data_IF_402023249372
#
_entry.id   IF_402023249372
#
_cell.length_a   1.000
_cell.length_b   1.000
_cell.length_c   1.000
_cell.angle_alpha   90.00
_cell.angle_beta   90.00
_cell.angle_gamma   90.00
#
_symmetry.space_group_name_H-M   'P 1'
#
loop_
_entity.id
_entity.type
_entity.pdbx_description
1 polymer ?
#
# COMPACT_ATOMS: atom_id res chain seq x y z
N UNK A 1 -5.59 26.06 -22.57
CA UNK A 1 -5.30 26.45 -21.37
C UNK A 1 -5.03 25.90 -20.71
N UNK A 2 -3.81 25.64 -20.26
CA UNK A 2 -3.44 24.48 -20.05
C UNK A 2 -4.19 24.46 -17.74
N UNK A 3 -4.96 23.90 -17.01
CA UNK A 3 -5.13 24.04 -15.64
C UNK A 3 -4.19 23.10 -15.08
N UNK A 4 -3.06 24.03 -14.69
CA UNK A 4 -2.38 23.54 -13.87
C UNK A 4 -2.63 22.96 -12.58
N UNK A 5 -2.50 21.86 -11.98
CA UNK A 5 -3.14 21.04 -11.25
C UNK A 5 -2.72 21.49 -9.88
N UNK A 6 -2.99 22.21 -8.98
CA UNK A 6 -2.81 22.93 -7.63
C UNK A 6 -2.10 22.08 -7.33
N UNK A 7 -1.07 21.35 -6.86
CA UNK A 7 -0.65 20.48 -6.27
C UNK A 7 -1.29 20.62 -4.76
N UNK A 8 -1.99 19.31 -4.46
CA UNK A 8 -3.28 18.70 -3.86
C UNK A 8 -2.43 18.53 -2.13
N UNK A 9 -2.90 19.86 -1.26
CA UNK A 9 -2.12 19.40 0.19
C UNK A 9 -2.57 18.00 0.60
N UNK A 10 -1.39 17.54 0.80
CA UNK A 10 -1.89 15.94 1.83
C UNK A 10 -1.65 15.57 3.16
N UNK A 11 -1.41 17.04 3.71
CA UNK A 11 -2.18 17.26 4.82
C UNK A 11 -3.27 17.70 5.35
N UNK A 12 -4.19 18.54 4.25
CA UNK A 12 -5.49 19.25 4.43
C UNK A 12 -6.35 17.94 4.54
N UNK A 13 -6.73 17.64 5.78
CA UNK A 13 -7.89 16.43 6.28
C UNK A 13 -9.21 16.95 5.59
N UNK A 14 -9.52 16.05 5.09
CA UNK A 14 -10.66 15.60 4.34
C UNK A 14 -11.72 14.53 3.99
N UNK A 15 -10.97 13.60 4.66
CA UNK A 15 -11.67 12.08 4.36
C UNK A 15 -12.20 12.14 5.80
N UNK A 16 -14.03 11.80 5.50
CA UNK A 16 -14.57 10.93 7.49
C UNK A 16 -14.04 9.85 7.38
N UNK A 17 -14.07 9.28 8.58
CA UNK A 17 -13.46 7.84 8.79
C UNK A 17 -14.42 6.49 7.86
N UNK A 18 -15.45 6.89 7.32
CA UNK A 18 -16.42 5.74 6.16
C UNK A 18 -15.37 6.10 5.03
N UNK A 19 -15.11 7.26 4.65
CA UNK A 19 -14.70 7.46 3.10
C UNK A 19 -13.35 6.81 3.14
N UNK A 20 -12.63 7.14 4.11
CA UNK A 20 -11.01 6.51 4.42
C UNK A 20 -10.96 5.27 4.91
N UNK A 21 -11.50 4.26 5.35
CA UNK A 21 -11.80 3.26 5.53
C UNK A 21 -11.74 2.00 4.07
N UNK A 22 -12.45 3.03 3.58
CA UNK A 22 -12.74 2.45 1.79
C UNK A 22 -11.97 2.32 1.09
N UNK A 23 -11.21 3.67 1.04
CA UNK A 23 -9.87 4.05 0.25
C UNK A 23 -8.86 3.14 0.85
N UNK A 24 -8.48 2.78 2.18
CA UNK A 24 -7.49 1.79 2.27
C UNK A 24 -8.19 0.04 2.52
N UNK A 25 -9.39 0.05 2.25
CA UNK A 25 -10.31 -1.67 2.16
C UNK A 25 -9.80 -1.86 3.69
N UNK A 26 -10.22 -1.16 4.36
CA UNK A 26 -10.38 -1.47 5.99
C UNK A 26 -11.24 -1.43 6.39
N UNK A 27 -11.50 -2.26 7.64
CA UNK A 27 -12.98 -1.91 8.61
C UNK A 27 -12.96 -0.60 9.39
N UNK A 28 -13.49 0.76 9.79
CA UNK A 28 -13.70 1.30 10.16
C UNK A 28 -13.00 1.29 11.95
N UNK A 29 -13.46 0.07 12.62
CA UNK A 29 -12.91 -0.70 14.00
C UNK A 29 -11.38 -0.32 13.68
N UNK A 30 -10.98 -0.64 12.50
CA UNK A 30 -9.75 -1.00 12.55
C UNK A 30 -9.02 0.63 12.45
N UNK A 31 -9.12 1.62 12.18
CA UNK A 31 -8.79 2.53 11.68
C UNK A 31 -8.59 3.35 13.21
N UNK A 32 -10.28 2.99 13.97
CA UNK A 32 -10.23 3.28 15.36
C UNK A 32 -8.98 3.05 16.40
N UNK A 33 -8.83 1.73 16.04
CA UNK A 33 -7.60 1.04 16.74
C UNK A 33 -6.41 1.23 16.66
N UNK A 34 -6.02 1.73 15.54
CA UNK A 34 -4.93 2.76 15.03
C UNK A 34 -4.34 4.46 15.43
N UNK A 35 -5.91 4.92 15.86
CA UNK A 35 -5.75 6.00 16.60
C UNK A 35 -5.87 5.96 18.01
N UNK A 36 -6.32 4.71 18.64
CA UNK A 36 -6.11 4.63 20.00
C UNK A 36 -4.49 4.47 20.13
N UNK A 37 -3.79 3.51 19.31
CA UNK A 37 -2.47 2.75 19.49
C UNK A 37 -1.58 4.26 18.88
N UNK A 38 -2.21 5.55 18.69
CA UNK A 38 -1.34 6.46 18.46
C UNK A 38 -0.75 6.69 17.04
N UNK A 39 -0.92 5.74 16.36
CA UNK A 39 -0.30 5.08 15.10
C UNK A 39 -0.80 6.38 13.89
N UNK A 40 -2.03 7.24 14.00
CA UNK A 40 -2.50 7.97 13.50
C UNK A 40 -3.26 9.25 14.09
N UNK A 41 -2.84 10.31 13.77
CA UNK A 41 -3.52 11.55 14.62
C UNK A 41 -4.48 12.19 13.66
N UNK A 42 -5.98 11.60 13.07
CA UNK A 42 -6.82 12.72 12.65
C UNK A 42 -7.53 13.98 13.33
N UNK A 43 -7.55 14.75 11.83
CA UNK A 43 -8.04 16.33 12.57
C UNK A 43 -9.08 15.90 13.14
N UNK A 44 -9.44 17.06 14.15
CA UNK A 44 -11.22 17.00 14.71
C UNK A 44 -11.86 18.07 14.06
N UNK A 45 -13.03 18.53 13.59
CA UNK A 45 -13.91 19.44 13.60
C UNK A 45 -14.45 19.87 14.33
N UNK A 46 -14.95 21.13 14.68
CA UNK A 46 -15.25 21.81 15.83
C UNK A 46 -16.91 20.99 16.71
N UNK A 47 -17.47 20.02 14.97
CA UNK A 47 -18.45 19.10 15.70
C UNK A 47 -17.91 18.01 16.28
N UNK A 48 -16.57 17.72 16.31
CA UNK A 48 -15.99 16.95 17.13
C UNK A 48 -16.15 15.56 15.85
N UNK A 49 -15.71 15.86 14.52
CA UNK A 49 -16.31 14.78 13.74
C UNK A 49 -14.53 14.48 13.09
N UNK A 50 -14.00 13.02 12.85
CA UNK A 50 -12.55 12.77 12.63
C UNK A 50 -12.63 13.33 11.04
N UNK A 51 -11.83 13.76 10.68
CA UNK A 51 -11.15 14.13 8.85
C UNK A 51 -9.76 13.66 9.30
N UNK A 52 -9.26 13.08 8.05
CA UNK A 52 -8.62 12.09 7.58
C UNK A 52 -7.66 12.85 6.58
N UNK A 53 -6.50 13.44 6.23
CA UNK A 53 -6.10 13.48 5.39
C UNK A 53 -4.99 12.36 4.22
N UNK A 54 -4.60 12.85 3.14
CA UNK A 54 -4.06 11.51 2.36
C UNK A 54 -3.10 11.25 2.88
N UNK A 55 -1.82 12.17 3.77
CA UNK A 55 -0.73 11.70 4.50
C UNK A 55 -1.34 10.67 5.96
N UNK A 56 -2.64 10.42 6.31
CA UNK A 56 -3.46 9.48 6.88
C UNK A 56 -3.72 8.20 6.50
N UNK A 57 -4.23 8.58 5.27
CA UNK A 57 -4.56 7.32 4.05
C UNK A 57 -3.07 6.73 3.88
N UNK A 58 -2.18 7.23 3.38
CA UNK A 58 -0.75 6.64 3.38
C UNK A 58 -0.36 6.13 4.22
N UNK A 59 -0.41 6.33 5.79
CA UNK A 59 0.08 5.97 7.00
C UNK A 59 -0.57 4.93 7.37
N UNK A 60 -2.08 4.64 7.23
CA UNK A 60 -2.95 3.81 7.50
C UNK A 60 -2.54 2.64 6.12
N UNK A 61 -2.64 2.65 5.24
CA UNK A 61 -1.90 2.21 4.15
C UNK A 61 -0.47 1.41 4.32
N UNK A 62 0.52 1.79 4.89
CA UNK A 62 1.75 1.28 5.24
C UNK A 62 1.85 0.24 6.44
N UNK A 63 1.06 0.63 7.42
CA UNK A 63 0.19 -0.13 8.69
C UNK A 63 0.20 -1.49 8.07
N UNK A 64 -1.24 -1.18 7.14
CA UNK A 64 -1.81 -2.17 7.22
C UNK A 64 -0.55 -3.89 6.30
N UNK A 65 0.05 -2.95 5.09
CA UNK A 65 1.18 -3.85 4.37
C UNK A 65 1.91 -4.70 5.12
N UNK A 66 2.47 -3.52 6.47
CA UNK A 66 3.43 -4.25 7.74
C UNK A 66 2.84 -5.30 8.42
N UNK A 67 1.43 -5.03 9.33
CA UNK A 67 1.14 -5.87 9.90
C UNK A 67 0.46 -6.85 9.38
N UNK A 68 0.38 -7.38 7.95
CA UNK A 68 -0.52 -8.39 7.16
C UNK A 68 0.60 -9.26 6.48
N UNK A 69 1.88 -8.60 5.84
CA UNK A 69 3.00 -9.07 4.57
C UNK A 69 3.84 -9.42 5.34
N UNK A 70 4.81 -8.67 6.56
CA UNK A 70 5.63 -8.37 7.37
C UNK A 70 5.54 -9.39 8.78
N UNK A 71 4.18 -9.05 9.33
CA UNK A 71 3.70 -10.29 10.54
C UNK A 71 3.92 -8.93 11.99
N UNK A 72 4.48 -7.56 11.58
CA UNK A 72 4.52 -6.36 12.65
C UNK A 72 3.52 -6.70 13.44
N UNK A 73 4.06 -6.12 14.15
CA UNK A 73 2.27 -5.68 15.37
C UNK A 73 2.30 -4.59 16.01
N UNK A 74 1.26 -4.14 16.20
CA UNK A 74 1.20 -2.39 16.43
C UNK A 74 2.03 -2.06 17.72
N UNK A 75 2.55 -2.29 18.13
CA UNK A 75 3.72 -1.95 19.31
C UNK A 75 5.38 -1.85 18.04
N UNK A 76 5.50 -2.95 17.48
CA UNK A 76 6.80 -2.38 16.76
C UNK A 76 6.56 -1.25 15.63
N UNK A 77 4.71 -1.20 15.39
CA UNK A 77 5.07 -0.10 14.17
C UNK A 77 5.11 1.43 15.11
N UNK A 78 4.67 0.89 15.96
CA UNK A 78 5.07 2.30 17.25
C UNK A 78 6.29 2.67 17.28
N UNK A 79 7.27 1.55 17.81
CA UNK A 79 8.83 1.69 17.65
C UNK A 79 9.27 2.53 16.46
N UNK A 80 8.64 2.09 15.28
CA UNK A 80 9.02 2.40 13.62
C UNK A 80 9.05 3.84 13.83
N UNK A 81 7.99 4.34 14.24
CA UNK A 81 7.54 5.91 14.36
C UNK A 81 8.54 6.67 15.18
N UNK A 82 8.61 6.10 16.53
CA UNK A 82 9.39 6.76 17.09
C UNK A 82 11.25 6.76 16.78
N UNK A 83 11.45 6.05 16.22
CA UNK A 83 12.45 5.77 15.24
C UNK A 83 12.70 6.67 13.89
N UNK A 84 12.00 6.20 13.21
CA UNK A 84 12.19 7.87 11.92
C UNK A 84 11.68 9.19 12.77
N UNK A 85 11.28 9.17 14.10
CA UNK A 85 11.20 10.90 14.76
C UNK A 85 12.49 11.10 14.86
N UNK A 86 13.29 10.25 15.52
CA UNK A 86 14.53 10.31 15.91
C UNK A 86 15.71 10.39 15.22
N UNK A 87 15.60 9.60 14.28
CA UNK A 87 16.24 9.57 13.07
C UNK A 87 16.75 10.69 11.66
N UNK A 88 14.95 11.05 11.75
CA UNK A 88 14.73 11.86 11.10
C UNK A 88 14.87 11.30 9.37
N UNK A 89 14.27 9.81 9.35
CA UNK A 89 14.47 8.70 8.06
C UNK A 89 12.70 8.51 8.08
N UNK A 90 12.30 7.72 6.84
CA UNK A 90 11.32 7.24 6.19
C UNK A 90 11.07 6.15 6.37
N UNK A 91 11.52 5.38 7.47
CA UNK A 91 12.02 3.89 7.49
C UNK A 91 10.17 2.92 7.33
N UNK A 92 9.02 3.53 7.72
CA UNK A 92 7.73 2.64 7.11
C UNK A 92 7.69 2.55 5.79
N UNK A 93 7.86 4.28 5.35
CA UNK A 93 7.60 4.15 3.66
C UNK A 93 8.81 3.30 3.07
N UNK A 94 9.96 3.28 3.57
CA UNK A 94 11.51 2.47 2.73
C UNK A 94 10.23 1.41 2.80
N UNK A 95 10.16 0.62 3.68
CA UNK A 95 10.00 -1.15 4.01
C UNK A 95 8.51 -1.31 3.33
N UNK A 96 7.46 -0.53 3.07
CA UNK A 96 6.54 -0.58 2.03
C UNK A 96 7.12 -0.42 1.09
N UNK A 97 7.63 1.12 0.07
CA UNK A 97 8.02 0.37 -0.86
C UNK A 97 9.32 -0.72 -1.55
N UNK A 98 9.85 -1.45 -0.04
CA UNK A 98 10.45 -2.38 -0.85
C UNK A 98 9.70 -3.90 -1.05
N UNK A 99 8.17 -3.98 -0.01
CA UNK A 99 7.41 -4.98 -0.39
C UNK A 99 6.63 -4.98 -1.69
N UNK A 100 6.04 -3.63 -2.10
CA UNK A 100 5.62 -3.61 -3.29
C UNK A 100 6.16 -3.86 -4.19
N UNK A 101 7.61 -3.13 -4.17
CA UNK A 101 8.85 -3.86 -5.50
C UNK A 101 8.98 -5.20 -5.83
N UNK A 102 8.73 -6.02 -4.76
CA UNK A 102 9.01 -7.48 -4.59
C UNK A 102 7.83 -8.29 -5.26
N UNK A 103 6.36 -7.98 -5.06
CA UNK A 103 5.62 -8.59 -5.39
C UNK A 103 5.46 -8.22 -7.07
N UNK A 104 5.98 -6.67 -7.38
CA UNK A 104 5.74 -6.56 -8.80
C UNK A 104 6.59 -6.78 -9.61
N UNK A 105 7.74 -7.30 -9.05
CA UNK A 105 8.93 -8.07 -9.47
C UNK A 105 8.61 -9.59 -9.86
N UNK A 106 7.72 -10.09 -8.96
CA UNK A 106 7.76 -11.79 -8.84
C UNK A 106 6.45 -11.80 -9.70
N UNK A 107 5.29 -11.07 -9.75
CA UNK A 107 4.39 -11.09 -10.52
C UNK A 107 4.72 -10.67 -12.13
N UNK A 108 6.00 -10.45 -12.48
CA UNK A 108 6.27 -9.83 -13.64
C UNK A 108 6.66 -11.11 -14.25
N UNK A 109 7.69 -12.00 -13.13
CA UNK A 109 8.62 -13.12 -13.42
C UNK A 109 7.90 -14.37 -14.26
N UNK A 110 6.45 -14.04 -12.81
CA UNK A 110 5.32 -15.14 -13.44
C UNK A 110 4.64 -14.75 -14.50
N UNK A 111 4.32 -14.05 -15.28
CA UNK A 111 3.21 -13.39 -16.38
C UNK A 111 4.56 -13.77 -17.66
N UNK A 112 5.59 -13.64 -17.17
CA UNK A 112 7.28 -14.16 -18.40
C UNK A 112 7.28 -15.93 -18.57
N UNK A 113 7.37 -16.33 -17.74
CA UNK A 113 7.46 -17.47 -17.57
C UNK A 113 6.19 -18.33 -17.90
N UNK A 114 4.81 -17.69 -17.85
CA UNK A 114 3.71 -18.61 -18.46
C UNK A 114 3.61 -18.31 -19.57
N UNK A 115 3.83 -16.96 -20.14
CA UNK A 115 4.02 -16.90 -21.42
C UNK A 115 4.39 -17.72 -22.08
N UNK A 116 6.12 -17.84 -21.64
CA UNK A 116 7.15 -18.49 -22.06
C UNK A 116 6.61 -20.12 -22.94
N UNK A 117 5.79 -20.63 -21.29
CA UNK A 117 5.51 -22.22 -21.80
C UNK A 117 4.36 -22.06 -22.30
N UNK A 118 3.15 -21.24 -22.94
CA UNK A 118 2.50 -21.07 -23.80
C UNK A 118 3.08 -20.65 -24.88
N UNK A 119 3.94 -20.08 -25.85
CA UNK A 119 5.04 -20.28 -26.72
C UNK A 119 5.37 -21.43 -27.06
N UNK A 120 6.05 -22.05 -26.03
CA UNK A 120 6.59 -23.44 -26.03
C UNK A 120 5.60 -24.32 -26.68
N UNK A 121 4.49 -24.28 -25.94
CA UNK A 121 3.79 -25.32 -26.63
C UNK A 121 2.76 -25.20 -27.28
N UNK A 122 2.72 -23.82 -28.10
CA UNK A 122 2.29 -23.65 -29.45
C UNK A 122 3.41 -24.28 -30.81
N UNK A 123 4.43 -24.61 -30.56
CA UNK A 123 5.38 -24.45 -31.37
C UNK A 123 5.75 -26.25 -31.46
N UNK A 124 5.16 -26.84 -30.61
CA UNK A 124 5.42 -28.53 -31.03
C UNK A 124 4.50 -29.20 -31.41
N UNK A 125 3.48 -29.31 -32.67
CA UNK A 125 3.09 -30.15 -33.16
C UNK A 125 2.99 -29.84 -34.80
N UNK A 126 4.07 -30.86 -35.45
CA UNK A 126 3.92 -31.78 -36.26
C UNK A 126 5.54 -32.17 -36.76
N UNK A 127 5.48 -33.60 -36.34
CA UNK A 127 6.73 -33.81 -37.43
C UNK A 127 5.84 -34.46 -38.69
N UNK A 128 6.33 -34.37 -39.70
CA UNK A 128 5.88 -34.62 -41.35
C UNK A 128 6.63 -36.11 -41.30
N UNK A 129 5.16 -37.22 -41.43
CA UNK A 129 5.88 -38.51 -41.36
C UNK A 129 6.16 -39.32 -43.04
N UNK A 130 6.04 -38.16 -43.66
CA UNK A 130 5.95 -38.50 -45.22
C UNK A 130 7.76 -38.27 -45.84
N UNK A 131 8.66 -38.95 -46.04
CA UNK A 131 9.39 -38.57 -46.36
C UNK A 131 10.45 -40.02 -47.13
N UNK A 132 9.17 -39.78 -48.05
CA UNK A 132 9.97 -41.22 -48.91
C UNK A 132 10.80 -41.23 -49.85
#
# INVERSE_FOLDING_TARGET
MSEGRVAKDSRRPVYVISVAATLVAAHPRTLRIYEDEGLVCPARTPTNIRLYSDEDIRRITWIRHLTRERGVNLAGIRLLFELEERLGARILEALYAEGTRKRTAEGTRKRTAEAAAETAAANGSRPDPDNR
#
